data_IF_694895850761
#
_entry.id   IF_694895850761
#
_cell.length_a   1.000
_cell.length_b   1.000
_cell.length_c   1.000
_cell.angle_alpha   90.00
_cell.angle_beta   90.00
_cell.angle_gamma   90.00
#
_symmetry.space_group_name_H-M   'P 1'
#
loop_
_entity.id
_entity.type
_entity.pdbx_description
1 polymer ?
#
# COMPACT_ATOMS: atom_id res chain seq x y z
N UNK A 1 -18.08 8.91 -7.34
CA UNK A 1 -17.13 9.40 -5.86
C UNK A 1 -16.62 8.23 -5.96
N UNK A 2 -15.57 8.02 -5.44
CA UNK A 2 -14.91 6.83 -4.88
C UNK A 2 -14.31 6.27 -4.11
N UNK A 3 -15.15 5.46 -3.66
CA UNK A 3 -15.04 4.86 -1.73
C UNK A 3 -14.71 3.50 -1.92
N UNK A 4 -14.27 3.22 -0.46
CA UNK A 4 -13.70 2.17 -0.21
C UNK A 4 -14.99 1.18 -0.24
N UNK A 5 -14.87 -0.48 -0.33
CA UNK A 5 -15.88 -1.21 -0.31
C UNK A 5 -15.95 -1.79 1.01
N UNK A 6 -17.06 -2.79 1.77
CA UNK A 6 -16.82 -3.27 3.15
C UNK A 6 -16.35 -4.25 3.60
N UNK A 7 -15.72 -4.73 2.20
CA UNK A 7 -14.94 -5.85 2.48
C UNK A 7 -13.92 -5.64 1.71
N UNK A 8 -12.66 -6.27 2.40
CA UNK A 8 -10.90 -6.43 2.34
C UNK A 8 -10.49 -7.18 2.16
N UNK A 9 -9.78 -7.74 1.41
CA UNK A 9 -9.24 -9.20 1.08
C UNK A 9 -7.71 -8.74 0.54
N UNK A 10 -6.66 -8.98 1.02
CA UNK A 10 -5.51 -8.99 0.48
C UNK A 10 -4.72 -10.21 0.13
N UNK A 11 -4.78 -10.58 -1.13
CA UNK A 11 -4.46 -11.44 -1.67
C UNK A 11 -3.17 -11.58 -2.37
N UNK A 12 -2.00 -12.50 -1.86
CA UNK A 12 -0.85 -12.84 -2.34
C UNK A 12 -1.06 -13.63 -3.81
N UNK A 13 -0.24 -12.81 -4.91
CA UNK A 13 -0.03 -12.93 -6.24
C UNK A 13 1.74 -13.01 -6.51
N UNK A 14 1.59 -14.09 -7.24
CA UNK A 14 3.01 -14.32 -8.13
C UNK A 14 2.83 -13.15 -9.24
N UNK A 15 3.38 -11.96 -9.38
CA UNK A 15 3.58 -11.59 -10.68
C UNK A 15 4.60 -10.35 -10.96
N UNK A 16 5.34 -10.70 -12.13
CA UNK A 16 6.56 -10.00 -12.42
C UNK A 16 6.15 -8.44 -12.49
N UNK A 17 5.45 -8.41 -12.68
CA UNK A 17 4.89 -6.85 -12.81
C UNK A 17 3.68 -5.98 -12.34
N UNK A 18 3.64 -5.55 -10.58
CA UNK A 18 3.13 -4.92 -10.23
C UNK A 18 2.28 -3.59 -10.55
N UNK A 19 2.77 -3.21 -11.59
CA UNK A 19 2.28 -1.77 -12.41
C UNK A 19 1.14 -2.23 -13.03
N UNK A 20 0.54 -3.82 -13.70
CA UNK A 20 -0.20 -3.72 -14.55
C UNK A 20 -1.03 -4.51 -13.59
N UNK A 21 -1.16 -4.33 -12.42
CA UNK A 21 -2.14 -4.91 -11.19
C UNK A 21 -3.31 -3.74 -10.79
N UNK A 22 -4.89 -3.60 -11.12
CA UNK A 22 -5.55 -2.54 -11.22
C UNK A 22 -5.60 -2.47 -9.95
N UNK A 23 -5.36 -3.37 -8.87
CA UNK A 23 -5.70 -3.11 -7.10
C UNK A 23 -4.12 -3.80 -6.83
N UNK A 24 -3.25 -3.40 -5.58
CA UNK A 24 -2.17 -4.02 -5.51
C UNK A 24 -1.74 -3.68 -3.92
N UNK A 25 -1.46 -4.11 -3.19
CA UNK A 25 -0.65 -4.01 -1.70
C UNK A 25 0.46 -4.63 -1.62
N UNK A 26 1.84 -3.70 -0.93
CA UNK A 26 3.11 -3.77 -0.79
C UNK A 26 3.28 -3.87 0.93
N UNK A 27 4.13 -5.04 1.59
CA UNK A 27 4.06 -4.75 2.38
C UNK A 27 5.97 -4.53 2.61
N UNK A 28 6.34 -3.41 3.15
CA UNK A 28 7.72 -3.03 3.36
C UNK A 28 8.18 -3.39 4.94
N UNK A 29 9.13 -4.27 4.82
CA UNK A 29 9.64 -4.49 6.40
C UNK A 29 10.49 -3.47 6.83
N UNK A 30 10.58 -2.87 7.71
CA UNK A 30 11.32 -1.58 8.21
C UNK A 30 12.54 -2.18 8.31
N UNK A 31 13.36 -1.26 7.51
CA UNK A 31 14.88 -1.45 7.70
C UNK A 31 15.23 0.38 7.06
N UNK A 32 16.13 0.81 8.67
CA UNK A 32 17.32 2.52 8.29
C UNK A 32 17.87 2.03 6.86
N UNK A 33 17.71 3.11 6.68
CA UNK A 33 18.08 3.46 5.49
C UNK A 33 18.96 4.77 5.15
N UNK A 34 19.97 4.74 4.81
CA UNK A 34 20.53 6.08 4.54
C UNK A 34 20.65 6.86 3.20
N UNK A 35 20.27 5.91 2.28
CA UNK A 35 19.60 6.33 0.66
C UNK A 35 19.10 7.87 0.33
N UNK A 36 19.37 8.40 -0.89
CA UNK A 36 18.29 9.66 -0.82
C UNK A 36 17.82 8.75 -2.46
N UNK A 37 16.60 9.48 -1.87
CA UNK A 37 15.34 8.98 -3.08
C UNK A 37 15.23 10.32 -3.96
N UNK A 38 15.16 9.70 -5.29
CA UNK A 38 14.59 11.20 -6.26
C UNK A 38 13.04 10.57 -6.90
N UNK A 39 12.14 11.14 -7.40
CA UNK A 39 10.95 10.60 -7.53
C UNK A 39 9.97 11.91 -8.25
N UNK A 40 8.87 11.65 -8.20
CA UNK A 40 8.16 12.85 -8.73
C UNK A 40 6.83 13.29 -7.75
N UNK A 41 6.61 14.46 -7.64
CA UNK A 41 5.65 15.14 -6.47
C UNK A 41 4.48 14.94 -6.89
N UNK A 42 3.72 13.64 -6.18
CA UNK A 42 2.44 13.55 -6.66
C UNK A 42 1.08 14.37 -6.14
N UNK A 43 0.31 15.11 -6.44
CA UNK A 43 -0.70 15.60 -6.51
C UNK A 43 -1.53 14.59 -4.94
N UNK A 44 -1.62 15.91 -4.02
CA UNK A 44 -2.76 14.83 -2.95
C UNK A 44 -3.87 14.52 -3.12
N UNK A 45 -4.07 13.36 -2.84
CA UNK A 45 -5.68 12.67 -3.42
C UNK A 45 -6.78 13.13 -2.81
N UNK A 46 -7.12 13.65 -2.01
CA UNK A 46 -8.35 15.01 -1.48
C UNK A 46 -8.73 15.66 -2.74
N UNK A 47 -7.65 16.39 -3.86
CA UNK A 47 -7.92 16.81 -4.81
C UNK A 47 -8.79 15.89 -6.02
N UNK A 48 -8.81 14.57 -6.05
CA UNK A 48 -8.96 13.66 -7.11
C UNK A 48 -10.51 13.19 -6.07
N UNK A 49 -10.86 13.09 -4.85
CA UNK A 49 -11.75 12.29 -4.79
C UNK A 49 -12.20 13.39 -3.83
N UNK A 50 -11.85 14.45 -3.23
CA UNK A 50 -12.71 15.32 -2.18
C UNK A 50 -11.88 14.66 -0.43
N UNK A 51 -12.10 15.88 0.14
CA UNK A 51 -11.08 15.86 1.57
C UNK A 51 -12.36 14.42 2.20
N UNK A 52 -13.93 14.37 2.44
CA UNK A 52 -14.46 13.85 2.97
C UNK A 52 -14.41 12.28 2.32
N UNK A 53 -14.47 12.43 1.85
CA UNK A 53 -14.01 10.80 0.46
C UNK A 53 -12.55 10.29 1.03
N UNK A 54 -11.80 11.01 1.19
CA UNK A 54 -10.25 10.46 1.67
C UNK A 54 -10.15 10.21 3.28
N UNK A 55 -10.75 11.03 3.77
CA UNK A 55 -11.04 10.59 5.03
C UNK A 55 -11.56 9.66 5.97
N UNK A 56 -12.95 9.48 4.96
CA UNK A 56 -13.82 8.23 4.84
C UNK A 56 -12.71 7.01 4.71
N UNK A 57 -12.38 6.55 3.55
CA UNK A 57 -11.73 5.45 3.04
C UNK A 57 -10.25 5.27 4.35
N UNK A 58 -9.82 6.38 4.30
CA UNK A 58 -8.83 6.15 5.30
C UNK A 58 -8.99 5.09 6.53
N UNK A 59 -9.95 6.15 7.49
CA UNK A 59 -10.65 5.31 8.40
C UNK A 59 -11.24 4.14 8.04
N UNK A 60 -11.88 4.11 7.15
CA UNK A 60 -12.33 2.46 6.61
C UNK A 60 -11.67 1.17 6.59
N UNK A 61 -10.70 1.65 6.11
CA UNK A 61 -9.53 0.78 5.40
C UNK A 61 -8.36 0.88 7.02
N UNK A 62 -8.16 1.93 7.97
CA UNK A 62 -7.57 1.32 9.40
C UNK A 62 -8.58 0.29 10.01
N UNK A 63 -9.45 0.41 9.82
CA UNK A 63 -10.80 -0.71 10.51
C UNK A 63 -10.60 -1.37 10.13
N UNK A 64 -10.69 -2.16 8.67
CA UNK A 64 -10.48 -3.61 8.19
C UNK A 64 -9.24 -4.11 8.16
N UNK A 65 -8.16 -3.36 8.39
CA UNK A 65 -7.05 -3.89 8.46
C UNK A 65 -6.63 -4.70 9.89
N UNK A 66 -7.27 -3.88 10.85
CA UNK A 66 -7.20 -4.35 12.33
C UNK A 66 -8.15 -5.31 12.57
N UNK A 67 -9.00 -5.45 11.89
CA UNK A 67 -9.82 -6.81 12.08
C UNK A 67 -9.79 -7.68 11.52
N UNK A 68 -7.79 -7.91 11.26
CA UNK A 68 -7.24 -9.24 10.97
C UNK A 68 -7.45 -9.92 10.37
N UNK A 69 -8.62 -10.09 9.17
CA UNK A 69 -9.37 -11.37 8.44
C UNK A 69 -8.86 -10.92 7.13
N UNK A 70 -7.95 -9.66 6.64
CA UNK A 70 -7.80 -9.18 5.34
C UNK A 70 -6.93 -10.14 4.33
N UNK A 71 -5.64 -10.52 5.05
CA UNK A 71 -4.87 -11.48 4.33
C UNK A 71 -5.05 -12.61 3.99
N UNK A 72 -4.62 -13.29 3.28
CA UNK A 72 -4.85 -14.35 2.39
C UNK A 72 -3.84 -15.65 3.31
N UNK A 73 -2.67 -15.03 3.59
CA UNK A 73 -1.02 -15.54 4.07
C UNK A 73 -0.83 -14.89 5.99
N UNK A 74 -0.44 -16.07 6.40
CA UNK A 74 0.10 -15.85 7.62
C UNK A 74 1.36 -14.72 7.27
N UNK A 75 1.53 -13.61 8.12
CA UNK A 75 2.39 -12.38 7.82
C UNK A 75 2.65 -11.76 9.08
N UNK A 76 4.31 -12.38 9.11
CA UNK A 76 4.50 -11.86 10.95
C UNK A 76 4.83 -10.46 10.79
N UNK A 77 4.10 -9.37 11.34
CA UNK A 77 4.03 -8.23 11.14
C UNK A 77 5.08 -7.18 12.32
N UNK A 78 5.98 -6.47 11.90
CA UNK A 78 6.90 -6.05 12.84
C UNK A 78 6.60 -4.50 13.30
N UNK A 79 6.68 -3.93 14.09
CA UNK A 79 7.26 -2.31 14.62
C UNK A 79 7.43 -1.51 13.56
N UNK A 80 7.08 -0.69 12.43
CA UNK A 80 7.21 0.19 12.06
C UNK A 80 6.96 -0.32 10.37
N UNK A 81 6.60 -1.51 10.62
CA UNK A 81 6.33 -1.64 9.23
C UNK A 81 5.58 -1.30 8.42
N UNK A 82 5.44 -0.92 6.85
CA UNK A 82 4.63 -0.05 6.06
C UNK A 82 3.78 -1.05 5.08
N UNK A 83 2.24 -1.01 4.84
CA UNK A 83 1.68 -1.58 3.92
C UNK A 83 1.23 -0.01 3.14
N UNK A 84 1.80 -0.41 2.07
CA UNK A 84 0.98 0.22 0.83
C UNK A 84 -0.18 -0.30 0.14
N UNK A 85 -0.99 0.13 -0.15
CA UNK A 85 -2.51 0.24 -1.08
C UNK A 85 -3.02 0.83 -1.79
N UNK A 86 -2.76 -0.10 -3.17
CA UNK A 86 -3.10 0.88 -4.47
C UNK A 86 -4.16 0.40 -4.51
N UNK A 87 -4.91 1.55 -5.68
CA UNK A 87 -6.21 1.17 -6.27
C UNK A 87 -6.38 2.27 -7.45
N UNK A 88 -6.66 1.10 -8.55
CA UNK A 88 -7.24 2.23 -9.81
C UNK A 88 -8.51 2.50 -9.46
N UNK A 89 -9.25 3.59 -9.90
CA UNK A 89 -10.71 3.56 -9.88
C UNK A 89 -10.67 4.29 -11.39
N UNK A 90 -11.35 3.50 -11.91
CA UNK A 90 -12.00 4.11 -13.36
C UNK A 90 -13.49 4.45 -13.35
N UNK A 91 -13.48 5.68 -13.54
CA UNK A 91 -15.22 6.10 -13.53
C UNK A 91 -16.04 5.72 -14.58
N UNK A 92 -17.17 4.74 -14.13
CA UNK A 92 -18.36 4.65 -15.36
C UNK A 92 -18.84 5.98 -15.84
N UNK A 93 -18.72 6.70 -15.91
CA UNK A 93 -19.05 7.46 -16.65
C UNK A 93 -18.06 8.68 -17.45
N UNK A 94 -16.78 7.94 -17.11
CA UNK A 94 -15.81 8.70 -18.15
C UNK A 94 -14.93 7.69 -18.05
N UNK A 95 -14.99 6.32 -18.98
CA UNK A 95 -13.96 5.56 -18.97
C UNK A 95 -13.08 5.80 -19.21
N UNK A 96 -12.31 6.61 -19.58
CA UNK A 96 -10.74 7.49 -19.93
C UNK A 96 -10.27 7.67 -18.68
N UNK A 97 -11.18 8.50 -18.00
CA UNK A 97 -10.47 9.17 -16.70
C UNK A 97 -10.26 7.81 -15.43
N UNK A 98 -9.23 7.09 -15.84
CA UNK A 98 -8.82 6.60 -14.30
C UNK A 98 -8.13 7.43 -13.38
N UNK A 99 -8.53 7.24 -11.63
CA UNK A 99 -7.84 8.00 -10.75
C UNK A 99 -7.03 6.46 -10.14
N UNK A 100 -6.03 7.26 -9.61
CA UNK A 100 -4.69 6.20 -8.75
C UNK A 100 -4.97 6.61 -7.38
N UNK A 101 -5.46 6.03 -6.09
CA UNK A 101 -5.74 6.02 -4.98
C UNK A 101 -4.29 5.34 -4.70
N UNK A 102 -3.68 5.77 -3.21
CA UNK A 102 -2.59 4.95 -2.41
C UNK A 102 -2.73 5.35 -0.94
N UNK A 103 -3.16 4.43 -0.52
CA UNK A 103 -2.90 3.85 0.78
C UNK A 103 -1.74 3.70 1.85
N UNK A 104 -1.60 4.48 2.78
CA UNK A 104 -0.11 4.36 3.58
C UNK A 104 -0.82 3.75 5.20
N UNK A 105 -0.09 2.97 5.69
CA UNK A 105 -0.28 2.32 7.21
C UNK A 105 1.02 2.05 7.92
N UNK A 106 1.23 2.52 8.93
CA UNK A 106 2.45 1.72 9.46
C UNK A 106 2.03 1.26 10.79
N UNK A 107 2.33 0.14 11.28
CA UNK A 107 2.28 -0.83 12.10
C UNK A 107 2.93 -0.57 13.20
N UNK A 108 2.13 -0.01 14.37
CA UNK A 108 2.55 0.29 15.85
C UNK A 108 1.98 -0.22 16.59
N UNK A 109 2.52 -0.82 17.96
CA UNK A 109 1.78 -0.76 18.99
C UNK A 109 0.68 -2.04 18.39
N UNK A 110 0.88 -2.98 17.96
CA UNK A 110 -0.25 -3.99 17.42
C UNK A 110 -1.58 -3.78 16.69
N UNK A 111 -1.28 -2.24 16.16
CA UNK A 111 -2.18 -2.31 15.17
C UNK A 111 -1.84 -1.22 13.63
N UNK A 112 -2.58 -1.23 13.00
CA UNK A 112 -2.44 -0.59 11.75
C UNK A 112 -3.01 1.24 12.02
N UNK A 113 -2.23 2.36 11.58
CA UNK A 113 -2.42 3.64 11.66
C UNK A 113 -2.46 3.90 10.62
N UNK A 114 -3.38 4.90 10.20
CA UNK A 114 -3.10 5.90 8.89
C UNK A 114 -1.89 6.88 9.07
N UNK A 115 -0.91 6.34 7.90
CA UNK A 115 0.49 7.17 7.86
C UNK A 115 0.14 7.89 6.62
N UNK A 116 0.49 9.40 6.69
CA UNK A 116 0.72 10.45 5.50
C UNK A 116 1.44 9.68 4.60
N UNK A 117 0.81 9.62 3.50
CA UNK A 117 1.74 8.92 2.34
C UNK A 117 2.94 9.62 2.25
N UNK A 118 4.06 9.19 1.87
CA UNK A 118 5.35 9.46 1.34
C UNK A 118 5.99 8.87 0.43
N UNK A 119 5.89 9.71 -0.49
CA UNK A 119 6.49 8.98 -1.90
C UNK A 119 7.99 8.86 -1.69
N UNK A 120 8.93 9.53 -0.43
CA UNK A 120 10.36 9.63 -0.88
C UNK A 120 10.97 9.42 0.97
N UNK A 121 9.54 8.73 1.96
CA UNK A 121 10.16 7.61 2.36
C UNK A 121 11.09 6.79 2.30
N UNK A 122 12.18 6.96 2.70
CA UNK A 122 13.25 5.86 3.00
C UNK A 122 13.36 4.69 3.43
N UNK A 123 12.76 4.34 3.72
CA UNK A 123 12.08 3.13 4.70
C UNK A 123 11.32 1.98 3.38
N UNK A 124 10.80 2.55 2.74
CA UNK A 124 10.52 1.58 1.71
C UNK A 124 11.20 1.37 0.08
N UNK A 125 12.57 0.89 0.60
CA UNK A 125 13.63 0.87 -0.31
C UNK A 125 13.28 -0.17 -1.44
N UNK A 126 12.46 -0.82 -1.40
CA UNK A 126 12.06 -2.09 -2.15
C UNK A 126 11.70 -1.93 -3.63
N UNK A 127 10.62 -0.48 -3.26
CA UNK A 127 10.08 0.10 -4.56
C UNK A 127 10.88 0.63 -5.49
N UNK A 128 12.07 1.17 -4.95
CA UNK A 128 13.35 1.73 -5.51
C UNK A 128 13.90 0.52 -7.28
N UNK A 129 13.56 -0.26 -7.17
CA UNK A 129 14.33 -1.23 -8.49
C UNK A 129 13.50 -1.51 -9.68
N UNK A 130 12.28 -0.86 -9.79
CA UNK A 130 10.89 -0.67 -10.63
C UNK A 130 10.26 -2.55 -10.11
N UNK A 131 10.68 -3.50 -9.68
CA UNK A 131 10.29 -4.90 -9.29
C UNK A 131 10.52 -5.02 -7.54
N UNK A 132 9.34 -5.88 -7.00
CA UNK A 132 9.49 -6.01 -5.81
C UNK A 132 10.70 -7.38 -5.86
N UNK A 133 12.26 -6.42 -5.51
CA UNK A 133 13.36 -7.62 -5.95
C UNK A 133 13.10 -8.42 -5.29
N UNK A 134 12.73 -9.08 -4.77
CA UNK A 134 12.74 -10.47 -3.39
C UNK A 134 11.51 -10.62 -3.11
N UNK A 135 10.53 -10.92 -3.99
CA UNK A 135 9.16 -11.71 -3.38
C UNK A 135 9.29 -12.84 -2.68
N UNK A 136 10.17 -13.84 -2.77
CA UNK A 136 10.05 -15.13 -2.44
C UNK A 136 11.28 -15.86 -2.63
N UNK A 137 12.29 -15.09 -2.10
CA UNK A 137 13.86 -15.91 -2.05
C UNK A 137 13.45 -16.24 -0.33
N UNK A 138 13.30 -17.91 -0.53
CA UNK A 138 13.86 -18.80 0.42
C UNK A 138 15.26 -18.40 1.49
N UNK A 139 14.84 -17.96 2.89
CA UNK A 139 15.96 -18.17 3.19
C UNK A 139 16.17 -19.37 3.72
N UNK A 140 17.56 -19.69 2.71
CA UNK A 140 18.26 -21.14 2.95
C UNK A 140 19.27 -20.95 4.35
N UNK A 141 18.74 -21.64 5.23
CA UNK A 141 19.08 -21.46 6.46
C UNK A 141 21.04 -22.40 5.93
N UNK A 142 21.99 -22.14 5.51
CA UNK A 142 22.82 -22.97 5.88
C UNK A 142 23.21 -23.69 7.39
N UNK A 143 23.06 -25.06 7.42
CA UNK A 143 23.16 -25.98 7.93
C UNK A 143 24.86 -25.95 7.84
#
# INVERSE_FOLDING_TARGET
>A
MCTVSDKLKLCTCKTENVEQLKHSWILYKYHKSEVILMGEPMLPQEYEIGKENEEYNKKKLETLLNERNCFDVDLTINNKDILELNFSCTSKANPDRTIHLVYEFIYKKDKWTVSEYDPFNTDKLQKQQGKIKTSFTKFQTNE
#
